data_IF_781949592577
#
_entry.id   IF_781949592577
#
_cell.length_a   1.000
_cell.length_b   1.000
_cell.length_c   1.000
_cell.angle_alpha   90.00
_cell.angle_beta   90.00
_cell.angle_gamma   90.00
#
_symmetry.space_group_name_H-M   'P 1'
#
loop_
_entity.id
_entity.type
_entity.pdbx_description
1 polymer ?
#
# COMPACT_ATOMS: atom_id res chain seq x y z
N UNK A 1 -16.47 -12.46 -8.58
CA UNK A 1 -16.85 -11.70 -7.91
C UNK A 1 -15.82 -10.39 -8.34
N UNK A 2 -16.55 -8.71 -8.34
CA UNK A 2 -15.89 -7.63 -8.67
C UNK A 2 -15.00 -7.24 -7.45
N UNK A 3 -13.90 -6.80 -7.53
CA UNK A 3 -13.10 -5.94 -6.53
C UNK A 3 -12.95 -4.90 -6.57
N UNK A 4 -13.84 -4.00 -6.25
CA UNK A 4 -14.46 -2.61 -6.09
C UNK A 4 -14.09 -2.05 -4.90
N UNK A 5 -13.79 -3.10 -3.57
CA UNK A 5 -12.98 -2.43 -2.54
C UNK A 5 -11.65 -2.38 -2.12
N UNK A 6 -11.06 -1.45 -1.55
CA UNK A 6 -9.76 -1.39 -1.20
C UNK A 6 -9.93 -1.04 0.23
N UNK A 7 -9.11 -1.68 0.96
CA UNK A 7 -8.12 -1.20 2.79
C UNK A 7 -7.53 -0.78 2.94
N UNK A 8 -6.95 0.41 3.32
CA UNK A 8 -5.86 1.29 3.31
C UNK A 8 -5.50 1.46 4.92
N UNK A 9 -4.88 0.82 5.66
CA UNK A 9 -4.16 0.76 7.34
C UNK A 9 -3.67 2.05 7.39
N UNK A 10 -4.12 2.95 8.04
CA UNK A 10 -3.11 4.21 8.09
C UNK A 10 -3.38 4.55 9.76
N UNK A 11 -3.73 3.61 10.27
CA UNK A 11 -3.87 3.93 12.21
C UNK A 11 -2.58 4.43 12.69
N UNK A 12 -1.32 2.99 11.97
CA UNK A 12 -0.06 3.57 12.85
C UNK A 12 0.42 4.54 13.32
N UNK A 13 1.59 4.60 14.36
CA UNK A 13 1.92 5.89 14.30
C UNK A 13 2.91 6.48 14.10
N UNK A 14 3.72 5.85 12.96
CA UNK A 14 4.69 6.42 12.31
C UNK A 14 6.15 6.40 13.43
N UNK A 15 6.32 5.57 14.30
CA UNK A 15 7.76 5.55 14.76
C UNK A 15 8.97 6.03 14.56
N UNK A 16 8.94 4.84 13.08
CA UNK A 16 9.95 5.20 12.85
C UNK A 16 10.33 5.99 11.83
N UNK A 17 9.54 6.79 11.96
CA UNK A 17 9.83 8.42 10.47
C UNK A 17 9.87 9.63 12.02
N UNK A 18 10.12 9.29 13.25
CA UNK A 18 10.07 10.22 14.39
C UNK A 18 11.67 11.38 13.90
N UNK A 19 11.36 11.98 14.07
CA UNK A 19 10.59 13.20 14.62
C UNK A 19 9.56 13.85 13.58
N UNK A 20 9.33 13.58 12.16
CA UNK A 20 8.99 14.15 11.39
C UNK A 20 7.20 14.04 11.88
N UNK A 21 6.80 12.66 12.13
CA UNK A 21 5.68 12.23 12.31
C UNK A 21 5.11 12.19 13.48
N UNK A 22 6.10 12.90 14.74
CA UNK A 22 5.53 13.57 15.90
C UNK A 22 3.78 14.26 15.92
N UNK A 23 3.84 14.84 14.61
CA UNK A 23 2.49 15.98 14.50
C UNK A 23 1.83 15.71 13.01
N UNK A 24 2.31 15.11 12.53
CA UNK A 24 2.09 14.55 11.01
C UNK A 24 1.80 13.34 10.64
N UNK A 25 0.73 12.65 10.39
CA UNK A 25 0.78 10.97 9.96
C UNK A 25 1.86 10.97 8.99
N UNK A 26 2.30 9.87 9.07
CA UNK A 26 3.24 9.34 8.22
C UNK A 26 3.29 9.05 6.61
N UNK A 27 1.72 8.93 6.67
CA UNK A 27 1.01 8.92 5.07
C UNK A 27 0.75 10.10 4.40
N UNK A 28 0.98 11.35 5.25
CA UNK A 28 1.05 12.94 4.81
C UNK A 28 2.20 13.43 4.39
N UNK A 29 3.54 12.73 4.55
CA UNK A 29 4.48 12.63 4.30
C UNK A 29 4.67 13.52 3.35
N UNK A 30 5.24 14.26 1.95
CA UNK A 30 5.45 14.58 0.86
C UNK A 30 6.42 13.75 0.26
N UNK A 31 6.45 13.20 -0.65
CA UNK A 31 6.90 12.34 -2.03
C UNK A 31 7.21 13.93 -3.10
N UNK A 32 8.59 14.34 -3.01
CA UNK A 32 8.09 15.53 -3.54
C UNK A 32 7.32 16.86 -3.11
N UNK A 33 5.98 16.82 -4.09
CA UNK A 33 4.74 17.58 -3.99
C UNK A 33 3.39 17.01 -3.60
N UNK A 34 3.29 15.55 -3.04
CA UNK A 34 2.09 14.68 -2.72
C UNK A 34 2.31 13.89 -2.19
N UNK A 35 1.65 13.81 -1.01
CA UNK A 35 1.35 12.58 0.16
C UNK A 35 1.50 11.08 -0.12
N UNK A 36 2.07 10.41 0.22
CA UNK A 36 2.45 9.38 -0.06
C UNK A 36 1.16 8.32 0.25
N UNK A 37 -0.10 8.63 1.00
CA UNK A 37 -1.18 8.23 0.72
C UNK A 37 -1.97 8.48 -0.95
N UNK A 38 -1.27 9.83 -1.21
CA UNK A 38 -1.92 10.04 -2.61
C UNK A 38 -1.94 9.35 -4.02
N UNK A 39 -0.62 8.71 -3.92
CA UNK A 39 -0.11 7.96 -4.51
C UNK A 39 -0.63 6.69 -4.47
N UNK A 40 -1.30 5.96 -3.21
CA UNK A 40 -1.70 4.72 -2.99
C UNK A 40 -3.43 5.01 -3.43
N UNK A 41 -3.95 5.95 -3.17
CA UNK A 41 -4.93 5.94 -3.67
C UNK A 41 -5.08 6.31 -5.14
N UNK A 42 -4.42 7.00 -6.06
CA UNK A 42 -4.37 6.96 -7.26
C UNK A 42 -3.92 5.32 -7.94
N UNK A 43 -3.06 4.58 -7.06
CA UNK A 43 -3.11 3.17 -7.50
C UNK A 43 -4.32 2.49 -7.71
N UNK A 44 -4.86 2.78 -6.44
CA UNK A 44 -5.67 1.72 -6.29
C UNK A 44 -7.33 1.79 -7.38
N UNK A 45 -7.13 3.58 -7.55
CA UNK A 45 -8.54 3.89 -8.72
C UNK A 45 -7.63 3.95 -10.03
N UNK A 46 -6.55 3.70 -10.14
CA UNK A 46 -5.97 3.58 -11.86
C UNK A 46 -6.54 1.67 -12.04
N UNK A 47 -6.23 0.91 -10.94
CA UNK A 47 -6.56 -0.49 -11.05
C UNK A 47 -8.46 -0.97 -11.08
N UNK A 48 -8.77 0.16 -10.50
CA UNK A 48 -10.58 0.51 -11.13
C UNK A 48 -11.40 0.15 -9.42
N UNK A 49 -10.41 0.36 -8.84
CA UNK A 49 -11.70 0.07 -7.17
C UNK A 49 -12.41 1.61 -6.77
N UNK A 50 -13.21 1.90 -6.36
CA UNK A 50 -14.38 2.11 -6.32
C UNK A 50 -14.59 3.31 -5.07
N UNK A 51 -14.18 2.00 -4.06
CA UNK A 51 -14.67 2.37 -2.52
C UNK A 51 -13.18 2.16 -1.51
N UNK A 52 -13.08 3.07 -0.96
CA UNK A 52 -11.50 3.22 -0.09
C UNK A 52 -11.81 3.20 1.50
N UNK A 53 -11.12 1.86 2.24
CA UNK A 53 -11.90 1.87 3.25
C UNK A 53 -10.01 2.64 4.11
N UNK A 54 -10.74 3.35 4.51
CA UNK A 54 -9.24 4.03 5.69
C UNK A 54 -9.49 3.48 6.95
N UNK A 55 -8.71 2.42 7.64
CA UNK A 55 -8.20 2.44 8.89
C UNK A 55 -7.55 3.24 9.74
N UNK A 56 -8.31 4.08 10.32
CA UNK A 56 -7.50 5.30 10.67
C UNK A 56 -7.35 5.21 12.37
N UNK A 57 -7.24 6.47 12.82
CA UNK A 57 -6.87 6.96 14.47
C UNK A 57 -7.17 8.02 14.59
N UNK A 58 -7.47 8.37 15.94
CA UNK A 58 -8.17 9.84 15.95
C UNK A 58 -6.77 10.90 15.84
N UNK A 59 -5.15 10.80 15.57
CA UNK A 59 -4.74 12.25 15.03
C UNK A 59 -4.70 12.11 13.65
N UNK A 60 -5.47 11.07 13.06
CA UNK A 60 -5.11 11.16 11.40
C UNK A 60 -6.31 11.73 10.70
N UNK A 61 -6.78 12.86 11.11
CA UNK A 61 -8.21 13.60 10.51
C UNK A 61 -7.73 14.33 9.18
N UNK A 62 -5.87 14.49 9.07
CA UNK A 62 -5.30 15.47 8.31
C UNK A 62 -5.54 14.46 6.65
N UNK A 63 -5.54 13.23 6.97
CA UNK A 63 -5.47 12.21 5.33
C UNK A 63 -7.56 12.21 4.84
N UNK A 64 -7.95 12.16 6.04
CA UNK A 64 -9.45 12.70 5.37
C UNK A 64 -9.72 14.38 4.41
N UNK A 65 -9.36 14.92 5.61
CA UNK A 65 -8.92 16.27 5.25
C UNK A 65 -8.70 16.42 3.67
N UNK A 66 -7.24 15.55 3.10
CA UNK A 66 -6.42 15.56 1.66
C UNK A 66 -7.36 15.20 0.79
N UNK A 67 -8.13 14.76 1.17
CA UNK A 67 -9.19 13.75 0.05
C UNK A 67 -10.70 14.44 0.23
N UNK A 68 -10.96 15.26 0.90
CA UNK A 68 -12.41 16.12 1.09
C UNK A 68 -12.30 17.38 0.54
N UNK A 69 -13.47 18.37 0.42
CA UNK A 69 -13.04 19.58 -0.28
C UNK A 69 -12.57 20.33 0.94
N UNK A 70 -11.17 21.58 0.64
CA UNK A 70 -10.97 22.40 1.39
C UNK A 70 -11.28 23.60 1.02
N UNK A 71 -12.21 23.75 1.55
CA UNK A 71 -13.64 25.23 1.39
C UNK A 71 -12.40 26.93 1.16
N UNK A 72 -11.81 26.62 2.11
CA UNK A 72 -11.26 27.78 2.84
C UNK A 72 -10.07 27.89 1.72
N UNK A 73 -9.47 27.18 1.23
CA UNK A 73 -8.27 26.73 0.14
C UNK A 73 -8.78 26.95 -1.27
N UNK A 74 -10.10 26.41 -1.61
CA UNK A 74 -10.34 26.33 -2.89
C UNK A 74 -11.01 28.08 -3.26
N UNK A 75 -11.92 28.82 -2.07
CA UNK A 75 -12.19 29.92 -2.34
C UNK A 75 -11.09 30.92 -2.55
N UNK A 76 -9.91 30.53 -1.75
CA UNK A 76 -8.69 31.70 -1.65
C UNK A 76 -8.14 31.23 -3.64
N UNK A 77 -7.92 30.40 -3.41
CA UNK A 77 -7.33 29.85 -5.30
C UNK A 77 -8.54 30.73 -5.98
N UNK A 78 -9.63 30.64 -6.18
CA UNK A 78 -10.61 31.13 -7.08
C UNK A 78 -10.37 32.20 -7.23
N UNK A 79 -9.98 33.06 -6.12
CA UNK A 79 -10.30 34.50 -5.86
C UNK A 79 -8.95 35.30 -6.38
N UNK A 80 -7.79 34.19 -6.04
CA UNK A 80 -6.36 34.65 -6.93
C UNK A 80 -6.23 34.45 -7.99
N UNK A 81 -7.42 33.69 -8.83
CA UNK A 81 -7.66 33.05 -10.17
C UNK A 81 -6.59 32.38 -10.66
N UNK A 82 -5.99 31.17 -9.38
CA UNK A 82 -5.27 30.33 -9.72
C UNK A 82 -6.19 29.05 -10.30
N UNK A 83 -6.31 29.14 -11.77
CA UNK A 83 -7.60 28.18 -11.87
C UNK A 83 -6.66 26.63 -11.97
N UNK A 84 -5.28 26.65 -12.36
CA UNK A 84 -4.35 25.36 -12.26
C UNK A 84 -4.50 24.46 -10.94
N UNK A 85 -3.85 25.49 -9.84
CA UNK A 85 -3.91 24.80 -8.58
C UNK A 85 -5.43 24.22 -8.23
N UNK A 86 -6.59 25.18 -8.66
CA UNK A 86 -7.50 25.21 -7.97
C UNK A 86 -8.19 23.44 -8.64
N UNK A 87 -7.74 23.24 -10.02
CA UNK A 87 -8.01 21.70 -10.93
C UNK A 87 -7.45 20.81 -10.51
N UNK A 88 -6.12 21.18 -9.76
CA UNK A 88 -5.09 20.00 -9.07
C UNK A 88 -5.67 19.77 -8.25
N UNK A 89 -5.75 20.85 -6.99
CA UNK A 89 -6.83 19.91 -5.56
C UNK A 89 -8.34 19.58 -5.93
N UNK A 90 -9.28 20.37 -6.86
CA UNK A 90 -10.06 19.51 -6.94
C UNK A 90 -10.49 17.84 -7.38
N UNK A 91 -9.06 17.60 -8.55
CA UNK A 91 -9.03 16.43 -9.01
C UNK A 91 -8.34 15.20 -8.13
N UNK A 92 -7.98 15.35 -7.04
CA UNK A 92 -7.21 14.71 -6.27
C UNK A 92 -8.16 13.40 -5.85
N UNK A 93 -9.37 13.06 -5.80
CA UNK A 93 -10.27 12.20 -6.06
C UNK A 93 -11.04 12.10 -6.98
N UNK A 94 -11.29 11.56 -8.33
CA UNK A 94 -12.36 10.92 -8.67
C UNK A 94 -14.22 11.02 -8.19
N UNK A 95 -14.66 11.41 -8.91
CA UNK A 95 -16.29 12.11 -8.70
C UNK A 95 -16.83 10.37 -8.32
N UNK A 96 -16.36 9.27 -8.88
CA UNK A 96 -16.76 8.05 -9.25
C UNK A 96 -15.94 7.39 -7.83
N UNK A 97 -15.65 7.71 -7.18
CA UNK A 97 -15.06 7.29 -5.84
C UNK A 97 -15.00 8.06 -4.95
N UNK A 98 -15.51 6.68 -3.80
CA UNK A 98 -15.69 7.13 -2.29
C UNK A 98 -14.26 6.68 -1.11
N UNK A 99 -14.42 7.59 -0.46
CA UNK A 99 -13.36 7.33 0.88
C UNK A 99 -14.29 7.41 2.14
N UNK A 100 -13.75 6.11 2.72
CA UNK A 100 -15.03 6.01 3.90
C UNK A 100 -13.66 5.39 5.39
N UNK A 101 -14.01 6.01 5.94
CA UNK A 101 -13.15 5.94 7.29
C UNK A 101 -13.58 5.03 8.35
N UNK A 102 -12.85 4.05 9.13
CA UNK A 102 -13.20 3.77 10.24
C UNK A 102 -12.16 3.11 11.31
N UNK A 103 -12.19 3.84 12.36
CA UNK A 103 -11.80 3.76 13.43
C UNK A 103 -11.00 2.70 13.90
N UNK A 104 -9.37 2.25 14.11
CA UNK A 104 -9.18 0.82 14.57
C UNK A 104 -9.04 1.36 16.31
N UNK A 105 -9.91 0.69 17.02
CA UNK A 105 -10.59 0.39 18.29
C UNK A 105 -8.89 0.51 19.38
N UNK A 106 -8.00 -0.20 18.80
CA UNK A 106 -6.83 -0.37 19.43
C UNK A 106 -6.00 -0.96 18.61
N UNK A 107 -4.35 -0.40 18.56
CA UNK A 107 -2.76 -0.82 18.29
C UNK A 107 -2.68 -2.22 18.18
N UNK A 108 -3.88 -3.22 17.69
CA UNK A 108 -3.46 -4.53 18.07
C UNK A 108 -3.01 -5.15 16.73
N UNK A 109 -2.00 -4.42 15.85
CA UNK A 109 -2.10 -5.21 14.73
C UNK A 109 -2.24 -4.45 13.52
N UNK A 110 -1.95 -5.25 12.39
CA UNK A 110 -2.30 -5.44 10.72
C UNK A 110 -3.70 -6.21 10.89
N UNK A 111 -3.67 -7.26 11.14
CA UNK A 111 -4.53 -8.71 10.90
C UNK A 111 -6.35 -7.53 11.82
N UNK A 112 -5.69 -7.41 13.00
CA UNK A 112 -6.63 -6.51 13.51
C UNK A 112 -7.58 -5.49 12.79
N UNK A 113 -6.61 -4.48 12.15
CA UNK A 113 -6.89 -3.30 11.11
C UNK A 113 -7.88 -3.74 10.20
N UNK A 114 -7.39 -4.69 9.76
CA UNK A 114 -8.27 -5.55 8.41
C UNK A 114 -9.43 -5.53 8.85
N UNK A 115 -9.47 -6.75 10.35
CA UNK A 115 -10.91 -7.10 10.61
C UNK A 115 -12.02 -5.85 11.24
N UNK A 116 -11.52 -4.75 11.58
CA UNK A 116 -12.45 -3.81 11.91
C UNK A 116 -13.40 -3.43 10.52
N UNK A 117 -12.71 -3.57 8.79
CA UNK A 117 -13.73 -3.47 8.22
C UNK A 117 -14.57 -4.03 7.61
N UNK A 118 -14.84 -5.44 8.60
CA UNK A 118 -15.87 -6.17 7.72
C UNK A 118 -17.38 -6.12 8.08
N UNK A 119 -17.95 -4.86 8.59
CA UNK A 119 -19.22 -4.70 8.80
C UNK A 119 -19.55 -3.65 7.34
N UNK A 120 -18.23 -3.04 6.31
CA UNK A 120 -18.04 -2.62 5.52
C UNK A 120 -18.21 -3.04 3.87
N UNK A 121 -17.18 -4.21 4.42
CA UNK A 121 -16.31 -4.61 3.14
C UNK A 121 -17.53 -6.13 3.05
N UNK A 122 -18.12 -7.05 4.09
CA UNK A 122 -19.26 -7.76 4.24
C UNK A 122 -18.72 -8.61 3.38
N UNK A 123 -19.32 -9.60 2.77
CA UNK A 123 -19.16 -10.88 1.65
C UNK A 123 -18.40 -10.83 0.41
N UNK A 124 -18.00 -9.63 0.39
CA UNK A 124 -16.92 -9.33 -0.98
C UNK A 124 -15.38 -9.39 -1.10
N UNK A 125 -14.82 -9.69 -2.29
CA UNK A 125 -14.01 -10.15 -2.49
C UNK A 125 -13.28 -8.21 -1.98
N UNK A 126 -11.62 -8.15 -1.53
CA UNK A 126 -11.52 -7.05 -1.35
C UNK A 126 -10.13 -6.90 -1.71
N UNK A 127 -9.20 -5.42 -2.14
CA UNK A 127 -7.90 -5.16 -1.86
C UNK A 127 -7.17 -4.48 -0.41
N UNK A 128 -6.09 -4.95 -0.14
CA UNK A 128 -5.57 -4.74 0.97
C UNK A 128 -4.06 -3.48 0.56
N UNK A 129 -4.02 -2.52 0.88
CA UNK A 129 -2.97 -1.50 0.09
C UNK A 129 -2.24 -1.16 1.57
N UNK A 130 -0.95 -1.30 1.94
CA UNK A 130 -0.29 -0.76 2.84
C UNK A 130 0.46 0.71 2.25
N UNK A 131 0.30 1.73 3.02
CA UNK A 131 0.12 3.23 2.07
C UNK A 131 1.47 3.46 2.40
N UNK A 132 2.32 2.91 3.24
CA UNK A 132 3.84 2.91 3.12
C UNK A 132 4.91 2.52 2.00
N UNK A 133 4.44 1.47 1.25
CA UNK A 133 4.78 1.31 -0.15
C UNK A 133 4.57 1.88 -1.11
N UNK A 134 5.24 2.63 -1.97
CA UNK A 134 4.86 2.84 -3.47
C UNK A 134 5.37 2.28 -4.10
N UNK A 135 4.07 1.58 -5.17
CA UNK A 135 4.58 0.93 -6.19
C UNK A 135 4.99 2.09 -7.33
N UNK A 136 6.04 2.53 -8.15
CA UNK A 136 6.78 3.44 -8.65
C UNK A 136 5.84 3.46 -10.27
N UNK A 137 5.02 4.62 -10.23
CA UNK A 137 4.21 4.91 -11.62
C UNK A 137 5.25 5.23 -12.78
N UNK A 138 6.55 5.71 -12.99
CA UNK A 138 7.00 5.50 -14.07
C UNK A 138 7.83 4.49 -14.23
N UNK A 139 7.68 3.33 -13.63
CA UNK A 139 8.61 1.90 -13.91
C UNK A 139 7.17 0.86 -14.25
N UNK A 140 6.10 1.06 -13.92
CA UNK A 140 5.08 0.21 -14.27
C UNK A 140 3.81 1.18 -15.05
N UNK A 141 2.71 0.19 -15.63
CA UNK A 141 1.54 1.05 -15.75
C UNK A 141 0.74 0.36 -15.14
N UNK A 142 0.62 1.42 -13.92
CA UNK A 142 -0.96 0.95 -12.88
C UNK A 142 -2.40 0.52 -13.14
N UNK A 143 -2.56 0.97 -14.51
CA UNK A 143 -3.66 0.61 -15.06
C UNK A 143 -4.23 -0.97 -15.52
N UNK A 144 -2.83 -1.75 -15.75
CA UNK A 144 -2.75 -3.07 -16.36
C UNK A 144 -1.84 -3.71 -15.87
N UNK A 145 -0.42 -3.27 -15.22
CA UNK A 145 0.42 -4.01 -14.17
C UNK A 145 -0.13 -3.95 -13.05
N UNK A 146 0.35 -4.74 -11.57
CA UNK A 146 0.35 -4.89 -10.76
C UNK A 146 -0.88 -5.22 -9.93
N UNK A 147 -1.36 -4.21 -9.68
CA UNK A 147 -2.33 -4.58 -8.86
C UNK A 147 -3.88 -4.38 -9.63
N UNK A 148 -3.38 -3.90 -10.66
CA UNK A 148 -4.69 -4.07 -11.59
C UNK A 148 -4.84 -5.33 -12.21
N UNK A 149 -3.46 -6.20 -12.49
CA UNK A 149 -3.39 -7.70 -13.05
C UNK A 149 -3.79 -8.55 -12.07
N UNK A 150 -3.54 -8.31 -10.68
CA UNK A 150 -3.93 -9.05 -9.29
C UNK A 150 -5.41 -9.15 -9.60
N UNK A 151 -6.12 -8.17 -9.49
CA UNK A 151 -7.36 -7.93 -9.76
C UNK A 151 -8.16 -8.79 -10.72
N UNK A 152 -7.67 -8.79 -11.91
CA UNK A 152 -7.96 -9.39 -13.27
C UNK A 152 -7.72 -10.80 -12.93
N UNK A 153 -6.80 -11.25 -12.36
CA UNK A 153 -6.21 -12.23 -12.06
C UNK A 153 -7.40 -13.57 -11.21
N UNK A 154 -7.56 -12.50 -9.82
CA UNK A 154 -8.46 -13.09 -8.65
C UNK A 154 -9.71 -13.03 -9.40
N UNK A 155 -10.33 -12.39 -10.47
CA UNK A 155 -11.63 -12.15 -11.00
C UNK A 155 -12.07 -13.57 -11.84
N UNK A 156 -10.90 -13.87 -12.58
CA UNK A 156 -10.51 -15.25 -13.50
C UNK A 156 -10.50 -16.25 -12.52
N UNK A 157 -9.83 -16.84 -11.85
CA UNK A 157 -9.47 -17.83 -11.11
C UNK A 157 -9.60 -18.15 -9.46
N UNK A 158 -10.35 -17.14 -9.02
CA UNK A 158 -11.08 -16.67 -7.64
C UNK A 158 -9.47 -17.09 -6.51
N UNK A 159 -8.50 -17.04 -7.57
CA UNK A 159 -7.37 -17.32 -6.31
C UNK A 159 -6.93 -16.09 -5.61
N UNK A 160 -6.21 -16.01 -4.16
CA UNK A 160 -5.84 -15.06 -3.84
C UNK A 160 -4.55 -14.46 -4.30
N UNK A 161 -4.43 -13.40 -4.22
CA UNK A 161 -2.94 -12.64 -4.71
C UNK A 161 -2.09 -12.33 -3.92
N UNK A 162 -0.99 -12.02 -3.83
CA UNK A 162 0.03 -11.30 -2.57
C UNK A 162 1.18 -10.85 -3.67
N UNK A 163 1.53 -9.71 -3.70
CA UNK A 163 2.35 -9.15 -4.25
C UNK A 163 3.67 -9.15 -3.91
N UNK A 164 4.59 -9.57 -3.97
CA UNK A 164 6.05 -9.94 -4.00
C UNK A 164 7.30 -9.33 -4.65
N UNK A 165 8.28 -8.93 -3.77
CA UNK A 165 9.67 -8.59 -5.00
C UNK A 165 10.30 -9.30 -4.12
N UNK A 166 11.65 -9.57 -4.88
CA UNK A 166 12.59 -10.01 -4.42
C UNK A 166 13.33 -8.95 -3.28
N UNK A 167 14.11 -9.43 -2.35
CA UNK A 167 14.79 -8.30 -1.30
C UNK A 167 16.21 -8.77 -1.19
N UNK A 168 17.21 -7.98 -1.11
CA UNK A 168 18.35 -8.38 -0.47
C UNK A 168 18.17 -9.82 0.82
N UNK A 169 19.27 -10.50 0.38
CA UNK A 169 18.79 -11.60 1.80
C UNK A 169 19.11 -11.13 3.20
N UNK A 170 19.94 -10.15 3.27
CA UNK A 170 19.88 -9.37 4.91
C UNK A 170 18.56 -8.32 4.98
N UNK A 171 17.89 -7.93 4.10
CA UNK A 171 16.65 -7.54 4.62
C UNK A 171 15.94 -7.99 4.76
N UNK A 172 15.41 -8.99 4.35
CA UNK A 172 14.31 -10.17 4.49
C UNK A 172 13.60 -10.14 6.20
N UNK A 173 14.08 -10.20 7.15
CA UNK A 173 13.78 -10.09 8.63
C UNK A 173 12.76 -9.14 9.11
N UNK A 174 12.66 -7.91 7.97
CA UNK A 174 11.84 -6.75 7.74
C UNK A 174 10.39 -6.93 7.31
N UNK A 175 10.25 -8.33 6.28
CA UNK A 175 8.52 -8.58 5.58
C UNK A 175 8.25 -9.96 6.03
N UNK A 176 7.13 -10.10 5.65
CA UNK A 176 6.64 -11.32 5.35
C UNK A 176 7.32 -11.73 4.24
N UNK A 177 7.51 -13.35 4.27
CA UNK A 177 8.35 -13.94 3.09
C UNK A 177 7.93 -14.92 2.72
N UNK A 178 7.13 -14.94 1.47
CA UNK A 178 6.77 -16.59 0.92
C UNK A 178 7.67 -17.13 0.19
N UNK A 179 7.10 -18.95 0.37
CA UNK A 179 7.82 -20.07 -0.51
C UNK A 179 6.83 -20.44 -1.73
N UNK A 180 7.32 -20.31 -2.72
CA UNK A 180 7.03 -21.67 -4.05
C UNK A 180 8.17 -22.80 -4.40
N UNK A 181 7.86 -23.17 -3.42
CA UNK A 181 8.83 -24.66 -3.29
C UNK A 181 9.57 -24.63 -4.67
N UNK A 182 10.55 -24.09 -4.50
CA UNK A 182 11.56 -23.33 -5.62
C UNK A 182 11.14 -22.95 -6.85
N UNK A 183 9.95 -22.84 -7.21
CA UNK A 183 9.64 -22.18 -8.30
C UNK A 183 9.88 -21.21 -8.49
N UNK A 184 10.37 -20.28 -9.64
CA UNK A 184 10.63 -18.76 -9.98
C UNK A 184 10.20 -18.39 -10.92
N UNK A 185 9.46 -17.33 -10.52
CA UNK A 185 8.36 -16.31 -11.23
C UNK A 185 8.95 -15.46 -12.16
N UNK A 186 9.08 -14.65 -12.81
CA UNK A 186 9.04 -13.43 -13.59
C UNK A 186 8.41 -12.20 -13.26
N UNK A 187 8.62 -10.70 -13.44
CA UNK A 187 7.94 -9.74 -13.54
C UNK A 187 6.56 -10.02 -13.99
N UNK A 188 5.22 -10.04 -13.34
CA UNK A 188 3.85 -9.93 -14.03
C UNK A 188 3.96 -11.01 -14.41
N UNK A 189 4.32 -12.55 -13.39
CA UNK A 189 3.97 -13.54 -13.68
C UNK A 189 3.39 -14.16 -12.15
N UNK A 190 2.62 -15.45 -12.08
CA UNK A 190 2.01 -16.00 -10.46
C UNK A 190 2.29 -17.11 -10.72
N UNK A 191 2.53 -17.19 -9.09
CA UNK A 191 2.33 -19.01 -9.05
C UNK A 191 2.16 -18.96 -7.30
N UNK A 192 1.52 -20.46 -7.36
CA UNK A 192 0.86 -20.64 -5.63
C UNK A 192 1.60 -20.63 -4.95
N UNK A 193 1.57 -20.36 -3.71
CA UNK A 193 2.84 -20.44 -2.01
C UNK A 193 2.16 -21.27 -1.47
N UNK A 194 3.01 -21.92 -1.12
CA UNK A 194 3.31 -23.15 -0.56
C UNK A 194 3.54 -22.82 1.36
N UNK A 195 4.17 -21.75 1.56
CA UNK A 195 4.09 -21.43 3.14
C UNK A 195 4.62 -19.79 2.55
N UNK A 196 4.48 -19.05 3.97
CA UNK A 196 4.60 -17.95 4.46
C UNK A 196 4.70 -17.56 5.75
N UNK A 197 6.01 -16.62 6.09
CA UNK A 197 6.12 -16.75 7.72
C UNK A 197 6.52 -15.05 7.76
N UNK A 198 5.91 -14.39 8.41
CA UNK A 198 6.15 -12.77 9.22
C UNK A 198 7.49 -12.83 9.60
N UNK A 199 8.43 -11.65 9.21
CA UNK A 199 9.12 -10.87 9.70
C UNK A 199 10.22 -12.86 10.04
N UNK A 200 10.80 -13.55 9.26
CA UNK A 200 11.73 -15.08 9.55
C UNK A 200 13.15 -14.20 9.96
N UNK A 201 13.84 -14.86 10.71
CA UNK A 201 15.07 -14.31 10.71
C UNK A 201 15.46 -14.73 9.67
N UNK A 202 17.07 -14.36 9.46
CA UNK A 202 17.40 -14.16 7.76
C UNK A 202 17.53 -16.17 7.20
N UNK A 203 18.06 -16.73 8.34
CA UNK A 203 18.57 -18.15 8.36
C UNK A 203 17.30 -18.93 8.55
N UNK A 204 16.35 -18.64 8.37
CA UNK A 204 14.94 -19.17 8.79
C UNK A 204 13.73 -18.49 7.57
N UNK A 205 14.41 -17.67 6.38
CA UNK A 205 13.51 -16.93 5.36
C UNK A 205 13.38 -18.03 4.47
N UNK A 206 12.33 -18.80 3.88
CA UNK A 206 11.86 -19.39 3.05
C UNK A 206 12.33 -19.53 1.87
N UNK A 207 12.80 -17.91 0.89
CA UNK A 207 13.13 -17.43 0.22
C UNK A 207 13.81 -16.13 0.59
N UNK A 208 13.96 -15.50 -0.56
CA UNK A 208 13.96 -13.82 -0.85
C UNK A 208 12.74 -13.16 -1.69
N UNK A 209 11.70 -13.38 -1.34
CA UNK A 209 10.53 -12.87 -2.22
C UNK A 209 9.27 -12.69 -0.89
N UNK A 210 9.98 -11.09 -0.69
CA UNK A 210 9.17 -10.08 0.29
C UNK A 210 7.99 -9.80 0.11
N UNK A 211 6.63 -10.07 1.13
CA UNK A 211 5.77 -9.29 0.61
C UNK A 211 5.67 -7.49 0.59
N UNK A 212 5.30 -6.76 -0.73
CA UNK A 212 5.16 -5.53 -0.49
C UNK A 212 4.23 -4.90 -0.38
N UNK A 213 3.12 -5.40 0.10
CA UNK A 213 1.80 -4.93 0.59
C UNK A 213 0.62 -4.24 0.05
N UNK A 214 0.70 -5.63 -0.94
CA UNK A 214 -0.85 -5.29 -2.03
C UNK A 214 -1.28 -7.21 -1.65
N UNK A 215 -2.16 -6.59 -1.70
CA UNK A 215 -3.31 -8.39 -1.34
C UNK A 215 -4.56 -7.65 -1.90
N UNK A 216 -5.15 -8.76 -3.24
CA UNK A 216 -6.51 -9.43 -3.00
C UNK A 216 -6.79 -10.67 -2.46
N UNK A 217 -7.81 -10.49 -1.63
CA UNK A 217 -8.01 -11.20 -0.74
C UNK A 217 -9.80 -12.02 -1.12
N UNK A 218 -9.89 -13.02 -0.60
CA UNK A 218 -11.88 -13.50 -0.64
C UNK A 218 -11.93 -12.89 0.71
N UNK A 219 -13.39 -12.75 1.13
CA UNK A 219 -14.23 -12.55 2.34
C UNK A 219 -13.63 -13.94 3.24
N UNK A 220 -13.48 -14.61 2.94
CA UNK A 220 -12.86 -16.34 3.78
C UNK A 220 -11.92 -15.59 4.81
N UNK A 221 -11.07 -14.74 4.32
CA UNK A 221 -9.90 -14.03 5.06
C UNK A 221 -10.70 -14.14 6.65
N UNK A 222 -12.29 -13.46 6.69
CA UNK A 222 -12.62 -12.84 7.77
C UNK A 222 -12.79 -13.56 9.10
N UNK A 223 -13.09 -15.48 9.15
CA UNK A 223 -13.42 -15.87 10.21
C UNK A 223 -11.23 -16.51 10.88
N UNK A 224 -11.04 -16.22 9.62
CA UNK A 224 -9.62 -16.65 10.25
C UNK A 224 -9.29 -15.63 10.83
N UNK A 225 -8.74 -14.17 10.54
CA UNK A 225 -8.51 -13.01 11.22
C UNK A 225 -9.33 -13.03 12.67
N UNK A 226 -10.56 -13.42 12.87
CA UNK A 226 -11.13 -13.26 14.17
C UNK A 226 -10.67 -14.44 14.86
N UNK A 227 -10.08 -15.46 15.04
CA UNK A 227 -9.40 -16.03 15.61
C UNK A 227 -8.07 -16.12 15.57
N UNK A 228 -6.90 -15.64 14.60
CA UNK A 228 -5.72 -15.33 14.53
C UNK A 228 -5.10 -15.03 16.55
N UNK A 229 -4.56 -15.69 16.41
CA UNK A 229 -3.84 -14.99 18.13
C UNK A 229 -2.42 -14.03 17.57
N UNK A 230 -2.53 -13.53 18.59
CA UNK A 230 -1.33 -12.67 18.68
C UNK A 230 0.16 -12.66 18.37
N UNK A 231 0.66 -12.62 16.99
CA UNK A 231 1.80 -13.94 16.59
C UNK A 231 3.32 -12.33 16.46
N UNK A 232 4.27 -12.27 15.88
CA UNK A 232 5.39 -11.53 15.80
C UNK A 232 4.81 -10.34 16.54
N UNK A 233 6.30 -9.49 17.50
CA UNK A 233 5.94 -8.84 17.74
C UNK A 233 4.68 -8.32 19.21
N UNK A 234 3.80 -9.37 19.40
CA UNK A 234 2.50 -9.39 20.50
C UNK A 234 1.11 -8.71 19.54
N UNK A 235 1.01 -8.77 18.48
CA UNK A 235 0.35 -8.28 16.94
C UNK A 235 -0.13 -9.34 16.77
N UNK A 236 -1.96 -9.06 16.48
CA UNK A 236 -2.52 -10.07 15.61
C UNK A 236 -1.89 -9.67 13.87
N UNK A 237 -1.34 -10.66 13.33
CA UNK A 237 -0.84 -10.23 11.80
C UNK A 237 -1.70 -11.30 10.72
N UNK A 238 -1.92 -10.67 9.61
CA UNK A 238 -2.51 -10.68 8.45
C UNK A 238 -1.88 -12.11 7.87
N UNK A 239 -0.49 -11.75 7.69
CA UNK A 239 0.22 -12.95 7.27
C UNK A 239 -0.09 -14.35 7.79
N UNK A 240 -0.18 -14.31 9.40
CA UNK A 240 -1.00 -15.42 9.88
C UNK A 240 -2.25 -16.22 9.60
N UNK A 241 -2.75 -15.25 9.43
CA UNK A 241 -4.29 -15.64 8.82
C UNK A 241 -4.24 -15.58 7.28
N UNK A 242 -3.93 -15.16 6.69
CA UNK A 242 -3.68 -15.74 5.22
C UNK A 242 -2.96 -16.96 4.94
N UNK A 243 -2.14 -17.93 5.95
CA UNK A 243 -0.97 -18.74 6.21
C UNK A 243 -2.18 -19.81 6.12
N UNK A 244 -3.31 -19.60 7.06
CA UNK A 244 -4.21 -20.14 7.49
C UNK A 244 -5.43 -20.55 6.47
N UNK A 245 -5.53 -19.60 5.77
CA UNK A 245 -6.38 -19.41 4.59
C UNK A 245 -5.83 -20.50 3.30
N UNK A 246 -4.86 -20.35 3.36
CA UNK A 246 -3.90 -21.34 2.27
C UNK A 246 -4.20 -22.70 2.45
N UNK A 247 -5.08 -23.04 3.20
CA UNK A 247 -5.61 -24.80 3.65
C UNK A 247 -6.74 -24.83 3.08
N UNK A 248 -7.55 -23.44 2.79
CA UNK A 248 -9.25 -23.70 2.49
C UNK A 248 -9.16 -23.41 1.00
N UNK A 249 -8.15 -22.17 0.42
CA UNK A 249 -8.60 -21.70 -0.85
C UNK A 249 -6.86 -21.38 -1.05
N UNK A 250 -6.45 -21.12 -2.72
CA UNK A 250 -5.53 -21.33 -3.57
C UNK A 250 -4.88 -19.64 -3.24
N UNK A 251 -3.71 -19.56 -2.57
CA UNK A 251 -2.83 -18.24 -2.61
C UNK A 251 -2.11 -18.05 -3.75
N UNK A 252 -1.98 -16.99 -4.29
CA UNK A 252 -0.90 -16.67 -5.38
C UNK A 252 0.35 -15.82 -4.96
N UNK A 253 1.21 -16.03 -5.49
CA UNK A 253 2.00 -14.96 -5.07
C UNK A 253 2.08 -13.86 -6.81
N UNK A 254 2.38 -12.87 -6.88
CA UNK A 254 2.37 -12.36 -8.01
C UNK A 254 3.46 -11.63 -8.17
N UNK A 255 4.28 -11.62 -8.88
CA UNK A 255 5.67 -10.73 -9.01
C UNK A 255 5.80 -9.14 -9.62
N UNK A 256 6.15 -8.64 -8.26
CA UNK A 256 5.90 -7.27 -8.98
C UNK A 256 6.72 -6.64 -10.25
N UNK A 257 5.47 -5.88 -10.74
CA UNK A 257 6.44 -5.33 -12.18
C UNK A 257 7.28 -3.83 -12.14
N UNK A 258 8.33 -3.63 -12.37
CA UNK A 258 8.79 -2.13 -12.11
C UNK A 258 9.63 -2.21 -11.04
N UNK A 259 9.15 -0.96 -10.12
CA UNK A 259 10.18 -0.58 -8.50
C UNK A 259 8.84 -0.65 -7.33
N UNK A 260 9.15 -0.81 -6.52
CA UNK A 260 8.45 -0.42 -5.08
C UNK A 260 9.65 0.53 -4.53
N UNK A 261 9.01 1.07 -3.68
CA UNK A 261 9.93 2.28 -2.76
C UNK A 261 9.00 1.89 -1.06
N UNK A 262 9.97 1.49 -0.12
CA UNK A 262 9.47 1.29 1.34
C UNK A 262 9.63 2.65 1.73
N UNK A 263 8.53 3.23 2.18
CA UNK A 263 8.69 4.84 2.52
C UNK A 263 8.76 4.67 4.13
N UNK A 264 8.31 3.56 5.04
CA UNK A 264 8.34 3.34 5.84
C UNK A 264 9.55 3.31 6.62
N UNK A 265 10.93 3.11 6.14
CA UNK A 265 11.98 3.64 6.57
C UNK A 265 12.26 5.02 6.46
N UNK A 266 13.19 5.27 6.56
CA UNK A 266 14.02 6.90 6.38
C UNK A 266 14.55 7.29 5.17
N UNK A 267 15.48 6.05 5.18
CA UNK A 267 16.64 5.80 3.71
C UNK A 267 15.64 5.65 2.75
N UNK A 268 14.56 4.67 2.83
CA UNK A 268 13.71 4.03 1.55
C UNK A 268 13.03 5.45 1.11
N UNK A 269 12.31 5.97 2.23
CA UNK A 269 11.96 7.56 2.14
C UNK A 269 12.69 8.94 1.34
N UNK A 270 13.99 8.46 1.28
CA UNK A 270 15.18 9.88 1.56
C UNK A 270 15.32 9.58 -0.05
N UNK A 271 15.28 8.01 -0.26
CA UNK A 271 15.79 7.33 -2.09
C UNK A 271 14.33 7.87 -3.08
N UNK A 272 12.94 7.52 -2.50
CA UNK A 272 12.18 7.64 -2.98
C UNK A 272 11.77 9.12 -3.15
N UNK A 273 12.35 10.04 -2.23
CA UNK A 273 11.87 11.40 -2.79
C UNK A 273 13.49 11.79 -4.10
N UNK A 274 14.39 11.31 -3.95
CA UNK A 274 15.24 11.98 -5.64
C UNK A 274 14.89 10.96 -6.85
N UNK A 275 14.36 9.52 -6.48
CA UNK A 275 14.12 9.33 -7.62
C UNK A 275 12.98 10.03 -8.36
N UNK A 276 11.79 10.20 -7.21
CA UNK A 276 10.60 11.04 -8.11
C UNK A 276 10.78 12.53 -8.36
N UNK A 277 11.96 13.30 -7.79
CA UNK A 277 12.29 14.35 -7.94
C UNK A 277 12.92 14.27 -8.76
N UNK A 278 13.36 13.27 -9.63
CA UNK A 278 14.74 13.32 -10.88
C UNK A 278 13.06 12.91 -11.94
N UNK A 279 12.15 12.23 -11.84
CA UNK A 279 10.91 12.05 -12.91
C UNK A 279 10.19 13.29 -12.80
N UNK A 280 10.12 13.99 -11.87
CA UNK A 280 9.16 14.91 -12.31
C UNK A 280 9.42 16.02 -13.26
N UNK A 281 7.82 15.84 -13.97
CA UNK A 281 8.08 16.92 -15.29
C UNK A 281 8.44 18.57 -15.26
N UNK A 282 8.36 19.03 -14.01
CA UNK A 282 8.21 20.27 -13.26
C UNK A 282 10.04 20.47 -13.18
N UNK A 283 10.66 19.55 -12.57
CA UNK A 283 11.58 20.15 -11.57
C UNK A 283 12.79 19.01 -12.50
N UNK A 284 12.51 17.84 -12.83
CA UNK A 284 13.46 16.70 -12.71
C UNK A 284 14.67 17.09 -13.40
N UNK A 285 14.68 17.49 -14.49
CA UNK A 285 15.80 17.85 -15.62
C UNK A 285 16.81 19.24 -14.56
N UNK A 286 16.55 20.11 -13.63
CA UNK A 286 17.04 20.91 -13.04
C UNK A 286 17.90 19.96 -11.75
N UNK A 287 16.32 19.31 -11.25
CA UNK A 287 17.69 18.37 -9.96
C UNK A 287 18.51 17.42 -10.28
N UNK A 288 18.45 17.27 -11.45
CA UNK A 288 19.32 15.86 -11.93
C UNK A 288 20.27 16.83 -11.44
N UNK A 289 20.65 17.49 -12.37
CA UNK A 289 21.70 18.55 -12.90
C UNK A 289 21.98 18.74 -11.57
N UNK A 290 21.68 19.36 -10.33
CA UNK A 290 22.02 20.17 -9.25
C UNK A 290 22.82 18.81 -8.51
N UNK A 291 21.64 17.50 -8.68
CA UNK A 291 22.21 16.14 -7.87
C UNK A 291 24.04 15.65 -8.50
N UNK A 292 23.70 15.44 -9.77
CA UNK A 292 24.98 15.29 -10.63
C UNK A 292 26.53 16.43 -10.16
N UNK A 293 26.31 18.07 -9.69
CA UNK A 293 27.04 18.66 -8.93
C UNK A 293 27.09 18.44 -7.67
N UNK A 294 26.57 17.79 -6.50
CA UNK A 294 27.07 18.48 -5.20
C UNK A 294 27.56 16.82 -5.44
N UNK A 295 27.57 15.58 -6.33
CA UNK A 295 28.44 14.40 -6.32
C UNK A 295 29.45 14.35 -6.69
N UNK A 296 29.78 15.30 -7.12
CA UNK A 296 31.11 15.56 -8.23
C UNK A 296 32.27 16.18 -7.32
#
# INVERSE_FOLDING_TARGET
MKVLKAVLPVAGLGTRMLPATKATPKEMLPLVDKPLIQYVVNEAVKAGIKEIILVTHASKNAIENHFDTSFELEATLEARVKRSLLEEVRSIIPRDVSIISVRQSAPLGLGHAILETRPIIGSNPFAILLPDVIIDQYKSNLKVDNLAQMIDRFERTQHNQIMVEPVPQDEVHNYGVVDLAGKKIQPGENAAITNMVEKPNNDEAPSNLAITGRYVVSPAIWDLLEFTPPGAGGEIQLTDALLQLRHLETIEAYHLKGKSHDCGSKLGYLLANVEYAMQSSTIGEEFTKRVKQLMA
#
